data_IF_576806018823
#
_entry.id   IF_576806018823
#
_cell.length_a   1.000
_cell.length_b   1.000
_cell.length_c   1.000
_cell.angle_alpha   90.00
_cell.angle_beta   90.00
_cell.angle_gamma   90.00
#
_symmetry.space_group_name_H-M   'P 1'
#
loop_
_entity.id
_entity.type
_entity.pdbx_description
1 polymer ?
#
# COMPACT_ATOMS: atom_id res chain seq x y z
N UNK A 1 -48.01 -31.97 -2.31
CA UNK A 1 -47.87 -30.63 -2.97
C UNK A 1 -46.16 -30.70 -1.74
N UNK A 2 -46.89 -31.22 -0.30
CA UNK A 2 -45.63 -30.51 0.64
C UNK A 2 -44.41 -31.14 0.50
N UNK A 3 -44.38 -32.36 -0.15
CA UNK A 3 -42.77 -33.28 -0.01
C UNK A 3 -42.33 -32.39 -1.54
N UNK A 4 -43.06 -32.10 -2.18
CA UNK A 4 -41.94 -31.55 -3.57
C UNK A 4 -41.86 -29.78 -2.77
N UNK A 5 -42.55 -29.63 -2.11
CA UNK A 5 -41.54 -28.04 -1.73
C UNK A 5 -40.92 -28.01 -0.88
N UNK A 6 -40.98 -29.35 0.06
CA UNK A 6 -39.59 -29.90 0.60
C UNK A 6 -38.41 -29.82 0.08
N UNK A 7 -38.51 -30.33 -0.56
CA UNK A 7 -37.02 -31.26 -1.60
C UNK A 7 -36.47 -29.99 -2.40
N UNK A 8 -37.63 -28.91 -2.73
CA UNK A 8 -36.89 -27.61 -3.81
C UNK A 8 -36.27 -27.09 -2.34
N UNK A 9 -36.64 -27.27 -1.06
CA UNK A 9 -35.93 -26.19 -0.36
C UNK A 9 -34.74 -26.77 0.23
N UNK A 10 -34.41 -27.51 0.49
CA UNK A 10 -33.41 -28.44 0.78
C UNK A 10 -32.06 -28.47 -0.82
N UNK A 11 -32.82 -28.39 -1.99
CA UNK A 11 -32.08 -28.24 -2.66
C UNK A 11 -31.80 -26.87 -3.27
N UNK A 12 -32.38 -26.15 -2.58
CA UNK A 12 -31.78 -24.70 -2.39
C UNK A 12 -31.12 -24.41 -1.39
N UNK A 13 -31.12 -24.74 0.07
CA UNK A 13 -30.51 -24.64 0.78
C UNK A 13 -29.07 -25.17 0.71
N UNK A 14 -28.77 -26.61 0.54
CA UNK A 14 -27.66 -27.03 -0.57
C UNK A 14 -26.79 -26.38 -1.22
N UNK A 15 -27.70 -25.75 -2.61
CA UNK A 15 -26.73 -24.38 -3.32
C UNK A 15 -26.71 -23.40 -2.64
N UNK A 16 -27.30 -22.70 -1.62
CA UNK A 16 -26.80 -21.57 -1.15
C UNK A 16 -25.17 -22.14 -0.27
N UNK A 17 -24.99 -23.02 0.56
CA UNK A 17 -24.10 -23.66 1.15
C UNK A 17 -22.72 -23.53 0.45
N UNK A 18 -22.88 -24.04 -1.05
CA UNK A 18 -22.01 -24.05 -1.55
C UNK A 18 -21.53 -22.50 -2.23
N UNK A 19 -22.86 -21.90 -2.96
CA UNK A 19 -22.42 -20.71 -3.54
C UNK A 19 -21.80 -19.90 -2.54
N UNK A 20 -22.40 -19.50 -1.66
CA UNK A 20 -21.90 -17.95 -0.32
C UNK A 20 -20.61 -18.21 -0.27
N UNK A 21 -19.94 -19.72 0.12
CA UNK A 21 -18.52 -19.55 0.75
C UNK A 21 -17.32 -19.16 -0.86
N UNK A 22 -18.12 -19.69 -1.75
CA UNK A 22 -17.32 -19.63 -3.32
C UNK A 22 -17.31 -18.12 -3.84
N UNK A 23 -18.40 -17.53 -2.95
CA UNK A 23 -18.52 -15.79 -3.42
C UNK A 23 -17.19 -15.17 -2.34
N UNK A 24 -17.31 -15.47 -0.95
CA UNK A 24 -16.40 -14.91 0.04
C UNK A 24 -15.44 -15.10 -0.29
N UNK A 25 -14.93 -16.42 -0.73
CA UNK A 25 -13.32 -16.83 -1.14
C UNK A 25 -13.12 -15.72 -2.14
N UNK A 26 -13.50 -15.93 -3.15
CA UNK A 26 -13.86 -15.29 -4.90
C UNK A 26 -13.18 -13.35 -4.64
N UNK A 27 -14.03 -13.26 -3.68
CA UNK A 27 -13.61 -11.49 -3.45
C UNK A 27 -12.63 -11.44 -1.92
N UNK A 28 -12.49 -12.19 -1.38
CA UNK A 28 -11.39 -11.98 -0.62
C UNK A 28 -10.05 -12.02 -1.19
N UNK A 29 -10.24 -13.14 -2.00
CA UNK A 29 -8.78 -13.53 -2.81
C UNK A 29 -8.69 -12.13 -3.82
N UNK A 30 -9.38 -11.38 -4.36
CA UNK A 30 -10.02 -10.14 -5.64
C UNK A 30 -9.59 -9.16 -4.14
N UNK A 31 -9.62 -8.92 -3.03
CA UNK A 31 -9.28 -7.84 -2.45
C UNK A 31 -7.26 -8.30 -1.79
N UNK A 32 -7.00 -9.49 -1.20
CA UNK A 32 -5.75 -9.48 -1.28
C UNK A 32 -4.73 -9.35 -2.77
N UNK A 33 -5.31 -9.84 -3.65
CA UNK A 33 -4.57 -9.32 -5.08
C UNK A 33 -4.48 -8.10 -5.31
N UNK A 34 -5.53 -7.30 -5.06
CA UNK A 34 -5.11 -5.74 -5.40
C UNK A 34 -4.30 -5.13 -4.70
N UNK A 35 -2.91 -4.56 -5.56
CA UNK A 35 -2.02 -3.60 -5.71
C UNK A 35 -1.88 -2.23 -4.80
N UNK A 36 -2.18 -1.86 -3.12
CA UNK A 36 -2.86 -0.99 -2.68
C UNK A 36 -2.09 0.38 -3.14
N UNK A 37 -3.06 1.51 -4.32
CA UNK A 37 -2.95 2.33 -4.40
C UNK A 37 -1.88 3.38 -3.45
N UNK A 38 -0.76 4.12 -3.41
CA UNK A 38 -0.03 5.08 -2.40
C UNK A 38 -0.47 6.52 -2.74
N UNK A 39 -1.61 6.74 -1.32
CA UNK A 39 -1.97 7.68 -1.00
C UNK A 39 -1.60 8.19 0.24
N UNK A 40 -1.40 7.75 1.53
CA UNK A 40 -0.86 8.18 2.37
C UNK A 40 -0.22 7.17 3.08
N UNK A 41 0.37 7.59 3.89
CA UNK A 41 1.45 6.64 4.80
C UNK A 41 0.99 5.44 5.10
N UNK A 42 0.24 5.14 5.57
CA UNK A 42 -0.60 3.86 5.38
C UNK A 42 -0.48 2.93 4.27
N UNK A 43 -0.87 3.40 3.37
CA UNK A 43 -1.27 2.83 1.98
C UNK A 43 0.49 2.60 1.24
N UNK A 44 1.51 3.73 2.12
CA UNK A 44 2.53 3.33 1.48
C UNK A 44 3.11 1.93 2.00
N UNK A 45 3.23 2.35 3.35
CA UNK A 45 3.62 1.36 4.43
C UNK A 45 2.79 -0.43 4.13
N UNK A 46 1.40 -0.75 3.72
CA UNK A 46 1.15 -1.97 3.32
C UNK A 46 1.68 -2.14 1.49
N UNK A 47 1.66 -1.23 1.00
CA UNK A 47 2.45 -1.45 -0.35
C UNK A 47 4.04 -2.01 -0.46
N UNK A 48 4.66 -1.25 0.51
CA UNK A 48 5.96 -1.44 0.51
C UNK A 48 6.53 -3.14 1.63
N UNK A 49 4.98 -2.98 2.11
CA UNK A 49 4.66 -4.59 3.21
C UNK A 49 4.84 -5.90 2.10
N UNK A 50 3.87 -5.87 1.31
CA UNK A 50 3.22 -6.27 0.33
C UNK A 50 4.27 -6.95 -0.78
N UNK A 51 5.20 -6.19 -1.34
CA UNK A 51 5.98 -5.70 -2.33
C UNK A 51 7.31 -6.33 -1.71
N UNK A 52 8.06 -5.31 -0.56
CA UNK A 52 9.04 -6.09 -0.04
C UNK A 52 9.58 -6.38 0.94
N UNK A 53 8.07 -6.60 1.93
CA UNK A 53 8.39 -7.08 3.35
C UNK A 53 8.31 -5.93 4.44
N UNK A 54 8.09 -7.06 5.18
CA UNK A 54 7.31 -5.92 6.54
C UNK A 54 8.93 -5.11 6.77
N UNK A 55 10.28 -6.05 7.11
CA UNK A 55 11.45 -5.28 7.12
C UNK A 55 11.87 -3.98 6.59
N UNK A 56 11.35 -4.06 5.16
CA UNK A 56 12.00 -2.34 4.57
C UNK A 56 11.20 -1.77 4.78
N UNK A 57 9.79 -2.02 4.94
CA UNK A 57 8.43 -1.08 5.08
C UNK A 57 8.73 -0.46 6.77
N UNK A 58 9.10 -1.75 7.29
CA UNK A 58 9.11 -1.02 8.89
C UNK A 58 10.55 0.12 9.11
N UNK A 59 11.79 -0.06 8.16
CA UNK A 59 12.98 0.55 8.06
C UNK A 59 12.95 1.98 7.85
N UNK A 60 11.86 2.00 6.20
CA UNK A 60 11.70 3.42 5.74
C UNK A 60 10.53 4.25 6.62
N UNK A 61 9.47 3.63 7.39
CA UNK A 61 8.73 4.20 8.12
C UNK A 61 9.55 4.39 9.65
N UNK A 62 10.75 4.48 9.85
CA UNK A 62 11.54 4.61 10.61
C UNK A 62 12.49 5.92 10.49
N UNK A 63 13.11 5.81 9.07
CA UNK A 63 13.89 6.86 8.77
C UNK A 63 13.22 8.12 7.83
N UNK A 64 12.18 7.78 7.15
CA UNK A 64 11.55 8.90 6.85
C UNK A 64 10.25 9.50 7.45
N UNK A 65 10.03 10.68 7.47
CA UNK A 65 8.59 11.05 8.05
C UNK A 65 8.23 11.01 6.69
N UNK A 66 6.74 10.32 6.42
CA UNK A 66 6.00 11.17 5.10
C UNK A 66 5.06 11.76 5.40
N UNK A 67 4.81 12.71 4.74
CA UNK A 67 3.72 13.90 4.10
C UNK A 67 3.03 13.56 3.19
N UNK A 68 1.69 13.52 3.03
CA UNK A 68 1.13 14.09 1.76
C UNK A 68 1.12 15.58 1.51
N UNK A 69 1.11 15.24 0.07
CA UNK A 69 0.40 16.33 -0.51
C UNK A 69 -0.61 17.02 -0.55
N UNK A 70 -1.24 17.44 0.47
CA UNK A 70 -2.15 18.78 0.45
C UNK A 70 -1.35 20.37 0.28
N UNK A 71 -0.34 19.97 0.54
CA UNK A 71 0.58 21.47 0.87
C UNK A 71 1.22 22.12 -0.47
N UNK A 72 0.73 22.94 -0.95
CA UNK A 72 1.02 24.41 -1.70
C UNK A 72 2.61 24.07 -2.09
N UNK A 73 2.35 24.07 -3.41
CA UNK A 73 3.82 23.87 -4.20
C UNK A 73 4.88 25.26 -4.08
N UNK A 74 4.81 26.26 -3.08
CA UNK A 74 5.89 27.36 -3.12
C UNK A 74 6.65 27.42 -1.98
N UNK A 75 6.77 26.07 -1.11
CA UNK A 75 7.76 26.23 0.33
C UNK A 75 8.52 24.67 0.88
N UNK A 76 8.15 23.61 -0.41
CA UNK A 76 8.37 22.45 0.02
C UNK A 76 10.09 21.99 0.47
N UNK A 77 11.48 22.75 0.07
CA UNK A 77 12.12 22.15 0.35
C UNK A 77 13.13 22.48 1.50
N UNK A 78 12.74 23.88 2.32
CA UNK A 78 13.75 24.21 3.26
C UNK A 78 13.19 23.94 4.76
N UNK A 79 12.04 23.77 4.83
CA UNK A 79 11.25 23.37 6.44
C UNK A 79 10.92 21.92 6.29
N UNK A 80 11.04 21.19 5.68
CA UNK A 80 11.38 19.65 5.63
C UNK A 80 12.61 19.04 6.01
N UNK A 81 12.37 18.24 7.06
CA UNK A 81 13.37 17.53 8.25
C UNK A 81 14.26 16.52 6.96
N UNK A 82 15.54 16.43 7.37
CA UNK A 82 16.54 15.86 6.34
C UNK A 82 16.21 14.68 5.29
N UNK A 83 14.97 14.00 6.13
CA UNK A 83 15.13 12.54 5.32
C UNK A 83 12.91 12.55 5.78
N UNK A 84 12.83 13.15 4.33
CA UNK A 84 11.12 12.90 4.06
C UNK A 84 10.99 12.59 2.68
N UNK A 85 9.55 11.93 2.89
CA UNK A 85 8.79 11.35 1.40
C UNK A 85 7.97 11.81 1.44
N UNK A 86 7.37 12.34 0.43
CA UNK A 86 6.51 13.18 -0.06
C UNK A 86 5.42 12.55 -1.25
N UNK A 87 4.10 12.12 -0.67
CA UNK A 87 3.65 11.47 -1.66
C UNK A 87 2.67 12.31 -2.24
N UNK A 88 2.98 11.97 -3.84
CA UNK A 88 1.61 13.16 -4.69
C UNK A 88 1.27 12.24 -5.74
N UNK A 89 0.38 12.81 -6.69
CA UNK A 89 -0.41 12.06 -7.16
C UNK A 89 0.02 10.95 -8.03
N UNK A 90 1.32 11.44 -8.84
CA UNK A 90 2.37 10.49 -10.03
C UNK A 90 3.50 10.19 -9.46
N UNK A 91 3.76 11.43 -8.62
CA UNK A 91 5.56 11.54 -8.09
C UNK A 91 5.65 10.89 -6.72
N UNK A 92 6.85 10.87 -6.33
CA UNK A 92 6.97 10.94 -5.04
C UNK A 92 8.51 11.78 -5.01
N UNK A 93 8.38 13.16 -3.78
CA UNK A 93 9.46 13.52 -3.60
C UNK A 93 10.04 13.10 -2.60
N UNK A 94 11.34 13.11 -2.76
CA UNK A 94 12.14 12.56 -1.44
C UNK A 94 12.76 13.31 -1.32
N UNK A 95 13.01 13.77 0.06
CA UNK A 95 14.57 14.62 0.33
C UNK A 95 15.29 13.57 1.39
N UNK A 96 16.35 13.64 1.19
CA UNK A 96 17.45 13.00 1.33
C UNK A 96 18.50 13.73 1.96
N UNK A 97 18.65 14.42 3.37
CA UNK A 97 19.83 15.44 3.77
C UNK A 97 19.60 16.65 3.02
N UNK A 98 20.55 16.82 2.16
CA UNK A 98 20.50 18.35 1.39
C UNK A 98 19.94 17.80 -0.38
N UNK A 99 19.85 17.13 -0.73
CA UNK A 99 19.27 16.44 -1.68
C UNK A 99 17.73 16.10 -2.30
N UNK A 100 17.12 16.86 -3.30
CA UNK A 100 15.90 16.28 -3.27
C UNK A 100 16.13 16.12 -4.29
N UNK A 101 15.06 14.63 -4.56
CA UNK A 101 14.39 13.68 -6.21
C UNK A 101 13.61 13.99 -6.34
N UNK A 102 12.77 14.05 -7.36
CA UNK A 102 11.61 13.91 -7.36
C UNK A 102 11.21 12.44 -8.68
N UNK A 103 10.91 11.38 -8.67
CA UNK A 103 10.75 10.41 -9.09
C UNK A 103 9.15 9.93 -9.25
N UNK A 104 8.89 8.89 -10.43
CA UNK A 104 7.87 8.46 -10.64
C UNK A 104 7.44 7.77 -9.21
N UNK A 105 5.89 7.47 -8.74
CA UNK A 105 6.04 6.60 -7.55
C UNK A 105 6.27 5.99 -6.90
N UNK A 106 6.13 4.64 -8.11
CA UNK A 106 6.58 3.47 -7.69
C UNK A 106 8.05 3.13 -7.81
N UNK A 107 9.06 3.97 -8.98
CA UNK A 107 10.14 3.77 -9.34
C UNK A 107 10.84 4.78 -7.86
N UNK A 108 10.41 5.80 -6.76
CA UNK A 108 10.66 6.60 -6.31
C UNK A 108 10.58 4.94 -4.73
N UNK A 109 9.78 4.32 -4.66
CA UNK A 109 9.87 3.54 -3.84
C UNK A 109 10.64 2.02 -4.22
N UNK A 110 10.54 2.04 -5.63
CA UNK A 110 11.85 0.89 -5.49
C UNK A 110 13.06 1.28 -5.43
N UNK A 111 13.34 2.60 -5.63
CA UNK A 111 14.71 3.00 -5.02
C UNK A 111 14.83 3.19 -3.64
N UNK A 112 14.29 3.66 -2.94
CA UNK A 112 14.23 3.48 -1.53
C UNK A 112 14.17 2.26 -1.04
N UNK A 113 13.60 1.41 -1.19
CA UNK A 113 13.77 -0.37 -0.87
C UNK A 113 15.05 -0.74 -1.27
N UNK A 114 15.79 -0.25 -2.31
CA UNK A 114 16.86 -0.66 -2.86
C UNK A 114 17.84 -0.03 -2.50
N UNK A 115 17.61 1.10 -1.46
CA UNK A 115 18.52 1.70 -0.53
C UNK A 115 18.22 1.01 0.74
N UNK A 116 17.32 0.63 1.12
CA UNK A 116 17.54 -0.03 2.31
C UNK A 116 18.02 -1.25 2.49
N UNK A 117 18.00 -2.35 1.14
CA UNK A 117 18.55 -3.81 1.29
C UNK A 117 19.79 -3.43 1.48
N UNK A 118 20.46 -1.90 0.77
CA UNK A 118 21.97 -2.28 0.71
C UNK A 118 22.65 -1.87 2.16
N UNK A 119 21.48 -1.43 2.88
CA UNK A 119 21.90 -0.84 4.30
C UNK A 119 22.79 0.26 4.37
N UNK A 120 22.39 1.09 3.34
CA UNK A 120 23.27 2.48 3.10
C UNK A 120 22.57 3.55 4.71
N UNK A 121 23.59 3.73 4.73
CA UNK A 121 22.86 5.10 6.16
C UNK A 121 22.74 6.15 5.57
N UNK A 122 21.18 6.72 5.26
CA UNK A 122 20.98 7.47 5.00
C UNK A 122 20.33 8.00 6.05
N UNK A 123 20.13 9.28 6.34
CA UNK A 123 19.75 10.17 7.41
C UNK A 123 20.12 9.76 8.84
N UNK A 124 21.23 10.55 8.87
CA UNK A 124 21.80 10.53 10.42
C UNK A 124 21.03 11.07 11.87
#
# INVERSE_FOLDING_TARGET
MIISSLITLIVTIRLYILIIPTLFLSSYLAYESKIPEIKNEKTLYEYVKKIYGKDIASLIMKKFKVFEQSLTSAYFPTTLNECSIVISNENLILKINSDVMILDKYEGIDFLATMMKRNVNICN
#
